data_IF_538342990180
#
_entry.id   IF_538342990180
#
_cell.length_a   1.000
_cell.length_b   1.000
_cell.length_c   1.000
_cell.angle_alpha   90.00
_cell.angle_beta   90.00
_cell.angle_gamma   90.00
#
_symmetry.space_group_name_H-M   'P 1'
#
loop_
_entity.id
_entity.type
_entity.pdbx_description
1 polymer ?
#
# COMPACT_ATOMS: atom_id res chain seq x y z
N UNK A 1 -35.26 -23.42 -11.14
CA UNK A 1 -33.91 -23.70 -11.64
C UNK A 1 -33.36 -22.69 -12.55
N UNK A 2 -32.12 -21.92 -12.04
CA UNK A 2 -30.66 -21.56 -12.33
C UNK A 2 -30.94 -20.73 -13.93
N UNK A 3 -31.74 -19.57 -13.65
CA UNK A 3 -30.48 -18.87 -14.14
C UNK A 3 -29.64 -17.49 -14.13
N UNK A 4 -28.69 -18.94 -13.51
CA UNK A 4 -27.23 -18.48 -13.23
C UNK A 4 -26.40 -17.28 -14.13
N UNK A 5 -27.24 -16.28 -14.05
CA UNK A 5 -26.74 -15.23 -14.75
C UNK A 5 -25.27 -14.30 -14.43
N UNK A 6 -24.32 -14.85 -15.51
CA UNK A 6 -23.23 -14.61 -15.64
C UNK A 6 -22.65 -13.41 -16.12
N UNK A 7 -21.65 -13.26 -14.92
CA UNK A 7 -20.81 -12.19 -15.32
C UNK A 7 -19.68 -12.05 -16.41
N UNK A 8 -19.99 -11.67 -18.03
CA UNK A 8 -19.18 -12.40 -19.16
C UNK A 8 -17.61 -11.51 -18.67
N UNK A 9 -17.57 -10.65 -17.90
CA UNK A 9 -16.47 -9.82 -17.79
C UNK A 9 -15.26 -11.05 -16.86
N UNK A 10 -16.29 -11.56 -15.70
CA UNK A 10 -15.29 -12.96 -14.54
C UNK A 10 -15.58 -14.04 -15.73
N UNK A 11 -16.27 -14.46 -16.93
CA UNK A 11 -16.26 -15.83 -17.29
C UNK A 11 -15.31 -15.80 -18.53
N UNK A 12 -15.24 -14.93 -18.64
CA UNK A 12 -14.25 -14.06 -19.94
C UNK A 12 -12.49 -14.27 -19.05
N UNK A 13 -12.30 -13.80 -17.69
CA UNK A 13 -11.64 -13.37 -17.15
C UNK A 13 -11.51 -15.52 -16.72
N UNK A 14 -12.18 -16.02 -16.14
CA UNK A 14 -12.04 -17.90 -16.06
C UNK A 14 -11.62 -18.32 -17.04
N UNK A 15 -11.89 -17.90 -18.65
CA UNK A 15 -11.78 -18.37 -19.71
C UNK A 15 -10.39 -18.03 -20.24
N UNK A 16 -9.90 -16.77 -19.98
CA UNK A 16 -8.62 -16.47 -20.74
C UNK A 16 -7.63 -16.74 -19.29
N UNK A 17 -7.53 -17.51 -18.11
CA UNK A 17 -6.60 -17.61 -16.93
C UNK A 17 -6.06 -16.19 -16.74
N UNK A 18 -6.99 -14.89 -16.52
CA UNK A 18 -6.54 -13.60 -16.11
C UNK A 18 -6.02 -13.49 -14.88
N UNK A 19 -4.99 -12.99 -14.83
CA UNK A 19 -4.14 -12.95 -13.44
C UNK A 19 -4.56 -11.26 -13.01
N UNK A 20 -5.50 -10.65 -13.47
CA UNK A 20 -5.77 -9.35 -12.96
C UNK A 20 -7.47 -9.04 -13.83
N UNK A 21 -8.14 -8.85 -12.75
CA UNK A 21 -9.66 -8.54 -12.55
C UNK A 21 -9.93 -7.28 -12.05
N UNK A 22 -10.45 -6.53 -13.01
CA UNK A 22 -10.81 -4.75 -12.97
C UNK A 22 -12.37 -4.52 -13.21
N UNK A 23 -13.04 -4.57 -12.04
CA UNK A 23 -14.43 -4.46 -12.23
C UNK A 23 -15.07 -2.94 -11.56
N UNK A 24 -14.35 -1.74 -12.03
CA UNK A 24 -15.28 -0.54 -12.23
C UNK A 24 -15.86 0.38 -12.79
N UNK A 25 -16.72 1.36 -12.22
CA UNK A 25 -17.51 2.16 -12.70
C UNK A 25 -18.90 2.17 -13.05
N UNK A 26 -19.82 3.12 -13.71
CA UNK A 26 -20.97 3.48 -13.96
C UNK A 26 -21.58 2.26 -14.63
N UNK A 27 -21.07 1.41 -15.29
CA UNK A 27 -21.91 0.53 -15.97
C UNK A 27 -21.40 -0.75 -14.99
N UNK A 28 -20.91 -1.06 -14.19
CA UNK A 28 -20.67 -1.82 -13.23
C UNK A 28 -22.06 -2.13 -12.41
N UNK A 29 -21.93 -0.52 -11.65
CA UNK A 29 -22.88 0.08 -10.50
C UNK A 29 -24.39 0.07 -11.03
N UNK A 30 -24.76 0.10 -12.31
CA UNK A 30 -25.75 0.02 -13.40
C UNK A 30 -26.05 -1.51 -13.44
N UNK A 31 -25.25 -2.35 -13.55
CA UNK A 31 -25.42 -4.00 -13.54
C UNK A 31 -26.18 -4.10 -12.43
N UNK A 32 -25.08 -4.03 -11.18
CA UNK A 32 -25.44 -4.42 -10.03
C UNK A 32 -26.78 -3.92 -9.46
N UNK A 33 -27.19 -2.60 -10.20
CA UNK A 33 -28.66 -2.08 -9.77
C UNK A 33 -29.57 -2.67 -10.94
N UNK A 34 -29.77 -2.36 -12.13
CA UNK A 34 -30.63 -2.95 -13.27
C UNK A 34 -30.54 -4.59 -13.42
N UNK A 35 -29.94 -5.24 -12.52
CA UNK A 35 -30.51 -6.89 -11.89
C UNK A 35 -31.33 -7.35 -11.05
N UNK A 36 -32.24 -6.15 -11.20
CA UNK A 36 -33.80 -6.01 -10.99
C UNK A 36 -34.48 -7.15 -9.61
N UNK A 37 -33.19 -7.80 -8.28
CA UNK A 37 -34.04 -8.73 -7.98
C UNK A 37 -33.56 -8.21 -6.63
N UNK A 38 -33.44 -7.21 -6.14
CA UNK A 38 -33.25 -6.85 -4.27
C UNK A 38 -32.10 -6.87 -3.96
N UNK A 39 -31.07 -7.72 -4.50
CA UNK A 39 -29.79 -8.06 -3.97
C UNK A 39 -28.40 -8.46 -4.30
N UNK A 40 -27.79 -7.91 -5.04
CA UNK A 40 -26.89 -7.45 -5.90
C UNK A 40 -25.91 -6.63 -5.14
N UNK A 41 -26.46 -6.06 -3.89
CA UNK A 41 -24.82 -5.52 -3.11
C UNK A 41 -23.99 -6.63 -3.00
N UNK A 42 -23.90 -7.75 -3.28
CA UNK A 42 -22.75 -8.70 -2.81
C UNK A 42 -21.68 -8.57 -4.62
N UNK A 43 -20.63 -9.13 -4.21
CA UNK A 43 -20.06 -10.00 -5.63
C UNK A 43 -20.31 -10.85 -6.06
N UNK A 44 -20.21 -11.91 -7.69
CA UNK A 44 -20.79 -12.67 -7.51
C UNK A 44 -20.22 -13.89 -7.35
N UNK A 45 -20.23 -14.87 -6.69
CA UNK A 45 -19.63 -16.22 -6.07
C UNK A 45 -18.98 -17.23 -7.32
N UNK A 46 -19.02 -16.83 -8.28
CA UNK A 46 -18.27 -16.55 -9.80
C UNK A 46 -16.83 -17.01 -9.71
N UNK A 47 -16.53 -15.69 -8.79
CA UNK A 47 -15.45 -14.97 -8.86
C UNK A 47 -14.03 -15.92 -8.06
N UNK A 48 -15.07 -17.14 -7.19
CA UNK A 48 -14.35 -17.50 -5.82
C UNK A 48 -13.46 -18.74 -6.78
N UNK A 49 -14.29 -18.91 -8.42
CA UNK A 49 -13.39 -19.98 -9.09
C UNK A 49 -12.15 -19.44 -9.72
N UNK A 50 -12.20 -18.32 -9.44
CA UNK A 50 -10.76 -17.40 -10.65
C UNK A 50 -9.50 -17.78 -9.71
N UNK A 51 -9.15 -19.27 -9.06
CA UNK A 51 -7.77 -19.79 -9.18
C UNK A 51 -6.24 -18.80 -9.03
N UNK A 52 -6.45 -18.70 -10.79
CA UNK A 52 -5.41 -17.75 -11.18
C UNK A 52 -5.18 -16.41 -10.76
N UNK A 53 -6.37 -16.06 -10.32
CA UNK A 53 -6.33 -14.43 -10.29
C UNK A 53 -5.29 -13.87 -8.73
N UNK A 54 -4.06 -12.91 -9.62
CA UNK A 54 -3.19 -12.53 -8.74
C UNK A 54 -3.69 -10.98 -8.29
N UNK A 55 -4.44 -10.70 -9.08
CA UNK A 55 -5.06 -8.95 -8.73
C UNK A 55 -6.75 -8.77 -8.96
N UNK A 56 -7.26 -8.17 -7.71
CA UNK A 56 -8.72 -8.21 -7.77
C UNK A 56 -8.73 -6.68 -7.98
N UNK A 57 -9.20 -5.81 -8.61
CA UNK A 57 -9.54 -4.47 -8.35
C UNK A 57 -11.15 -4.31 -8.17
N UNK A 58 -12.10 -4.22 -7.51
CA UNK A 58 -13.69 -3.78 -7.51
C UNK A 58 -14.14 -2.15 -7.08
N UNK A 59 -12.65 -1.38 -6.70
CA UNK A 59 -13.40 -0.43 -6.17
C UNK A 59 -14.30 0.31 -6.99
N UNK A 60 -14.63 2.09 -6.23
CA UNK A 60 -16.08 2.77 -6.82
C UNK A 60 -16.93 2.20 -7.22
N UNK A 61 -17.56 0.91 -6.56
CA UNK A 61 -18.82 0.39 -6.33
C UNK A 61 -19.74 0.56 -5.19
N UNK A 62 -20.81 0.19 -5.55
CA UNK A 62 -21.89 -0.53 -4.06
C UNK A 62 -22.60 -1.72 -3.52
N UNK A 63 -20.70 -1.87 -3.51
CA UNK A 63 -20.99 -3.81 -2.92
C UNK A 63 -20.74 -3.61 -1.65
N UNK A 64 -21.75 -4.21 -0.59
CA UNK A 64 -21.91 -4.02 0.65
C UNK A 64 -21.03 -5.77 1.29
N UNK A 65 -20.62 -6.51 0.46
CA UNK A 65 -20.54 -7.62 1.06
C UNK A 65 -19.32 -8.57 -0.06
N UNK A 66 -18.41 -9.26 0.43
CA UNK A 66 -17.57 -9.77 -0.22
C UNK A 66 -18.35 -11.35 0.03
N UNK A 67 -18.37 -12.21 -1.66
CA UNK A 67 -18.19 -13.38 -1.00
C UNK A 67 -17.59 -14.35 -0.18
N UNK A 68 -18.42 -15.04 0.31
CA UNK A 68 -18.24 -16.32 0.78
C UNK A 68 -17.21 -17.47 -0.12
N UNK A 69 -15.79 -17.91 0.39
CA UNK A 69 -14.95 -18.65 -0.69
C UNK A 69 -13.74 -17.96 -1.53
N UNK A 70 -13.61 -16.33 -0.93
CA UNK A 70 -12.71 -16.21 -1.36
C UNK A 70 -11.16 -16.84 -1.34
N UNK A 71 -11.26 -17.56 0.03
CA UNK A 71 -9.85 -17.92 0.16
C UNK A 71 -9.99 -19.35 -1.26
N UNK A 72 -10.49 -19.63 -2.09
CA UNK A 72 -10.31 -20.18 -3.12
C UNK A 72 -9.17 -19.82 -4.04
N UNK A 73 -9.08 -18.57 -4.32
CA UNK A 73 -8.61 -17.34 -4.83
C UNK A 73 -6.92 -17.26 -4.35
N UNK A 74 -6.79 -18.72 -4.40
CA UNK A 74 -5.26 -18.99 -3.69
C UNK A 74 -3.69 -18.07 -4.29
N UNK A 75 -4.31 -18.02 -5.24
CA UNK A 75 -2.84 -16.94 -5.95
C UNK A 75 -2.60 -15.20 -5.38
N UNK A 76 -4.37 -14.73 -5.21
CA UNK A 76 -4.56 -13.17 -4.59
C UNK A 76 -3.22 -13.05 -3.78
N UNK A 77 -2.89 -11.95 -4.23
CA UNK A 77 -1.73 -10.64 -3.75
C UNK A 77 -2.62 -9.73 -3.36
N UNK A 78 -3.36 -9.02 -4.04
CA UNK A 78 -3.64 -7.70 -4.15
C UNK A 78 -4.91 -7.27 -4.39
N UNK A 79 -5.73 -7.25 -3.37
CA UNK A 79 -7.17 -6.45 -3.80
C UNK A 79 -7.28 -5.26 -3.08
N UNK A 80 -8.46 -4.58 -3.99
CA UNK A 80 -8.80 -3.22 -3.83
C UNK A 80 -9.89 -3.08 -3.44
N UNK A 81 -10.68 -2.96 -2.87
CA UNK A 81 -12.45 -2.99 -2.38
C UNK A 81 -12.82 -1.58 -2.15
N UNK A 82 -12.00 -0.84 -2.49
CA UNK A 82 -12.01 0.34 -1.79
C UNK A 82 -13.70 1.22 -2.43
N UNK A 83 -14.10 2.81 -1.69
CA UNK A 83 -14.87 3.18 -2.37
C UNK A 83 -16.27 2.19 -2.22
N UNK A 84 -16.75 1.34 -1.49
CA UNK A 84 -18.15 0.44 -1.47
C UNK A 84 -18.48 0.69 -0.40
N UNK A 85 -19.38 -0.10 0.23
CA UNK A 85 -20.43 -0.23 1.63
C UNK A 85 -20.09 -1.51 2.33
N UNK A 86 -18.86 -1.65 2.34
CA UNK A 86 -18.36 -2.87 2.80
C UNK A 86 -18.72 -3.29 4.36
N UNK A 87 -19.37 -4.22 5.21
CA UNK A 87 -18.83 -3.84 6.18
C UNK A 87 -18.37 -4.50 6.91
N UNK A 88 -17.74 -5.90 7.16
CA UNK A 88 -17.13 -6.89 7.39
C UNK A 88 -16.45 -7.48 6.00
N UNK A 89 -15.35 -8.38 6.69
CA UNK A 89 -14.49 -9.13 6.00
C UNK A 89 -15.13 -10.57 6.12
N UNK A 90 -15.36 -11.18 5.21
CA UNK A 90 -15.88 -12.89 5.66
C UNK A 90 -14.72 -13.55 6.23
N UNK A 91 -15.21 -14.82 7.08
CA UNK A 91 -14.06 -15.39 7.79
C UNK A 91 -13.36 -15.71 7.33
N UNK A 92 -13.64 -16.34 5.69
CA UNK A 92 -12.34 -17.15 5.19
C UNK A 92 -11.40 -15.92 4.29
N UNK A 93 -12.31 -14.83 4.37
CA UNK A 93 -10.72 -13.46 4.03
C UNK A 93 -9.40 -13.67 4.72
N UNK A 94 -9.18 -14.22 5.68
CA UNK A 94 -7.68 -14.59 6.67
C UNK A 94 -6.95 -16.17 6.49
N UNK A 95 -7.62 -16.14 5.28
CA UNK A 95 -6.95 -17.82 4.84
C UNK A 95 -6.42 -17.78 3.19
N UNK A 96 -6.31 -16.39 2.86
CA UNK A 96 -5.72 -15.76 1.96
C UNK A 96 -4.02 -15.67 1.46
N UNK A 97 -3.13 -17.23 1.85
CA UNK A 97 -1.89 -16.68 2.53
C UNK A 97 -0.95 -16.03 1.68
N UNK A 98 -1.35 -15.53 0.43
CA UNK A 98 -0.47 -14.79 -0.48
C UNK A 98 -1.03 -13.37 -0.60
N UNK A 99 -2.19 -12.86 -0.25
CA UNK A 99 -2.57 -11.95 0.19
C UNK A 99 -1.36 -10.38 0.90
N UNK A 100 -1.22 -9.70 -0.02
CA UNK A 100 -0.15 -8.87 0.30
C UNK A 100 -0.34 -7.51 0.64
N UNK A 101 -1.23 -6.82 -0.33
CA UNK A 101 -1.74 -5.47 -0.23
C UNK A 101 -3.31 -5.54 0.17
N UNK A 102 -3.91 -5.15 1.01
CA UNK A 102 -5.65 -4.96 0.82
C UNK A 102 -5.47 -3.37 0.94
N UNK A 103 -6.51 -2.95 0.09
CA UNK A 103 -6.34 -1.45 -0.02
C UNK A 103 -8.58 -1.72 0.30
N UNK A 104 -8.82 -1.03 1.65
CA UNK A 104 -10.20 -0.82 1.34
C UNK A 104 -11.14 0.20 2.14
N UNK A 105 -9.99 1.48 2.03
CA UNK A 105 -10.71 2.93 2.02
C UNK A 105 -11.84 3.46 1.76
N UNK A 106 -12.56 4.09 2.75
CA UNK A 106 -14.10 4.67 1.94
C UNK A 106 -14.96 3.07 2.08
N UNK A 107 -15.12 2.87 3.27
CA UNK A 107 -15.81 1.66 3.51
C UNK A 107 -16.84 1.93 4.83
N UNK A 108 -17.92 1.30 4.76
CA UNK A 108 -18.35 0.91 6.16
C UNK A 108 -17.94 -0.07 7.08
N UNK A 109 -16.69 -0.55 7.31
CA UNK A 109 -15.66 -1.74 8.07
C UNK A 109 -16.05 -1.09 9.31
N UNK A 110 -17.01 -2.45 10.44
CA UNK A 110 -16.42 -1.85 11.46
C UNK A 110 -15.73 -2.24 12.86
N UNK A 111 -15.26 -3.57 12.14
CA UNK A 111 -14.74 -4.14 13.22
C UNK A 111 -13.62 -4.92 11.84
N UNK A 112 -12.18 -5.36 12.47
CA UNK A 112 -11.38 -5.54 11.77
C UNK A 112 -10.72 -7.03 12.84
N UNK A 113 -11.13 -8.26 12.48
CA UNK A 113 -10.53 -9.59 13.28
C UNK A 113 -9.35 -9.41 13.34
N UNK A 114 -9.36 -10.43 14.77
CA UNK A 114 -7.84 -10.56 15.23
C UNK A 114 -6.85 -11.46 14.60
N UNK A 115 -8.19 -12.57 13.62
CA UNK A 115 -7.46 -13.78 12.67
C UNK A 115 -6.52 -12.84 11.49
N UNK A 116 -6.56 -11.49 11.30
CA UNK A 116 -5.75 -10.54 10.15
C UNK A 116 -4.28 -11.03 10.65
N UNK A 117 -3.35 -11.81 11.46
CA UNK A 117 -2.31 -12.05 11.49
C UNK A 117 -2.10 -13.54 10.45
N UNK A 118 -2.84 -13.73 10.60
CA UNK A 118 -2.94 -15.45 9.56
C UNK A 118 -3.06 -15.02 8.39
N UNK A 119 -2.61 -13.23 7.79
CA UNK A 119 -2.26 -13.03 6.47
C UNK A 119 -0.93 -13.09 6.14
N UNK A 120 -0.05 -14.02 6.95
CA UNK A 120 1.50 -14.54 6.52
C UNK A 120 2.35 -13.12 5.50
N UNK A 121 1.71 -12.70 4.45
CA UNK A 121 1.95 -12.29 3.57
C UNK A 121 1.72 -10.79 3.35
N UNK A 122 0.92 -10.17 4.04
CA UNK A 122 0.29 -8.98 4.32
C UNK A 122 1.27 -8.26 4.55
N UNK A 123 1.75 -7.14 3.78
CA UNK A 123 2.34 -5.96 3.46
C UNK A 123 1.98 -4.46 3.61
N UNK A 124 1.12 -4.17 3.12
CA UNK A 124 -0.07 -2.62 3.53
C UNK A 124 -1.53 -2.96 3.48
N UNK A 125 -1.74 -2.57 4.31
CA UNK A 125 -3.30 -2.94 5.12
C UNK A 125 -4.05 -1.32 5.16
N UNK A 126 -4.85 -0.91 3.86
CA UNK A 126 -5.08 0.46 3.93
C UNK A 126 -6.70 0.10 4.19
N UNK A 127 -7.42 0.60 5.96
CA UNK A 127 -8.69 0.84 6.42
C UNK A 127 -9.19 2.12 6.38
N UNK A 128 -8.54 2.96 5.92
CA UNK A 128 -9.08 4.64 5.88
C UNK A 128 -10.03 4.91 5.54
N UNK A 129 -11.19 5.82 6.24
CA UNK A 129 -12.20 6.33 6.62
C UNK A 129 -13.35 4.81 6.66
N UNK A 130 -13.04 4.01 7.26
CA UNK A 130 -13.96 3.28 8.11
C UNK A 130 -14.74 3.77 9.30
N UNK A 131 -15.18 2.61 9.75
CA UNK A 131 -16.23 2.64 10.92
C UNK A 131 -15.64 1.81 12.00
N UNK A 132 -14.11 1.47 12.43
CA UNK A 132 -13.63 0.89 12.92
C UNK A 132 -13.89 1.55 14.22
N UNK A 133 -13.89 0.56 15.25
CA UNK A 133 -13.77 1.32 16.79
C UNK A 133 -12.54 0.96 17.48
N UNK A 134 -12.30 -0.17 17.33
CA UNK A 134 -10.73 -0.54 17.97
C UNK A 134 -10.03 -1.24 17.06
N UNK A 135 -8.50 -1.51 16.78
CA UNK A 135 -7.61 -2.38 16.07
C UNK A 135 -7.31 -3.35 17.12
N UNK A 136 -6.95 -4.75 16.45
CA UNK A 136 -6.21 -5.90 17.17
C UNK A 136 -5.13 -5.93 17.52
N UNK A 137 -4.81 -5.99 18.49
CA UNK A 137 -3.06 -6.09 18.57
C UNK A 137 -2.43 -7.38 18.26
N UNK A 138 -3.06 -8.22 17.67
CA UNK A 138 -2.56 -9.33 16.90
C UNK A 138 -2.18 -9.06 15.22
N UNK A 139 -2.54 -7.54 15.28
CA UNK A 139 -2.19 -6.87 13.99
C UNK A 139 -0.80 -6.55 14.29
N UNK A 140 0.26 -6.66 14.96
CA UNK A 140 1.34 -6.58 15.97
C UNK A 140 2.09 -7.69 15.09
N UNK A 141 1.90 -9.01 15.21
CA UNK A 141 1.89 -10.22 14.90
C UNK A 141 2.26 -10.53 13.49
N UNK A 142 1.88 -9.69 12.54
CA UNK A 142 2.18 -9.25 10.68
C UNK A 142 3.34 -9.33 10.73
N UNK A 143 4.67 -9.95 10.07
CA UNK A 143 5.54 -10.39 10.65
C UNK A 143 6.00 -9.33 8.87
N UNK A 144 5.06 -8.99 8.31
CA UNK A 144 5.72 -8.59 7.01
C UNK A 144 4.69 -7.44 7.10
N UNK A 145 3.85 -6.65 7.51
CA UNK A 145 3.76 -5.67 7.65
C UNK A 145 4.46 -4.69 7.74
N UNK A 146 4.32 -3.26 6.78
CA UNK A 146 5.22 -2.63 6.20
C UNK A 146 4.44 -0.95 6.72
N UNK A 147 3.43 -1.17 5.71
CA UNK A 147 2.39 0.25 5.77
C UNK A 147 0.69 0.25 6.37
N UNK A 148 0.61 0.81 7.09
CA UNK A 148 -1.12 1.02 7.53
C UNK A 148 -1.77 2.07 7.42
N UNK A 149 -2.57 2.20 7.30
CA UNK A 149 -3.64 3.05 6.81
C UNK A 149 -5.07 2.94 8.09
N UNK A 150 -5.31 3.80 8.71
CA UNK A 150 -6.93 3.83 9.50
C UNK A 150 -7.08 4.77 9.85
N UNK A 151 -6.56 6.00 9.12
CA UNK A 151 -7.05 7.72 9.13
C UNK A 151 -8.31 7.28 8.96
N UNK A 152 -9.34 8.50 9.59
CA UNK A 152 -10.55 8.95 9.36
C UNK A 152 -11.43 7.43 10.16
N UNK A 153 -11.12 6.90 11.12
CA UNK A 153 -12.01 5.93 11.65
C UNK A 153 -11.72 6.49 13.09
N UNK A 154 -12.97 6.11 13.51
CA UNK A 154 -13.56 6.64 14.80
C UNK A 154 -12.88 5.83 16.08
N UNK A 155 -11.64 5.48 16.12
CA UNK A 155 -11.39 4.41 17.64
C UNK A 155 -11.61 5.26 18.91
N UNK A 156 -11.78 4.25 19.44
CA UNK A 156 -12.24 4.07 21.07
C UNK A 156 -11.06 5.27 21.45
N UNK A 157 -9.77 4.13 21.31
CA UNK A 157 -8.35 4.66 22.13
C UNK A 157 -7.85 6.36 21.46
N UNK A 158 -8.39 7.22 22.08
CA UNK A 158 -7.67 8.75 21.83
C UNK A 158 -6.17 8.67 21.36
N UNK A 159 -5.54 8.39 22.22
CA UNK A 159 -4.03 7.88 22.12
C UNK A 159 -3.74 7.06 20.36
N UNK A 160 -4.02 6.36 20.24
CA UNK A 160 -3.89 5.42 19.12
C UNK A 160 -4.52 5.84 17.87
N UNK A 161 -5.78 7.02 17.97
CA UNK A 161 -6.54 7.74 16.85
C UNK A 161 -5.40 8.71 16.17
N UNK A 162 -4.86 9.25 17.96
CA UNK A 162 -3.58 10.46 17.85
C UNK A 162 -2.56 10.12 16.93
N UNK A 163 -1.94 8.96 17.46
CA UNK A 163 -1.06 7.91 16.71
C UNK A 163 -1.31 7.71 15.06
N UNK A 164 -2.72 7.11 15.09
CA UNK A 164 -2.80 6.81 13.27
C UNK A 164 -2.58 8.34 12.33
N UNK A 165 -2.76 9.05 12.92
CA UNK A 165 -2.81 10.76 12.19
C UNK A 165 -1.12 11.02 11.79
N UNK A 166 -0.08 10.94 12.74
CA UNK A 166 1.04 11.27 12.69
C UNK A 166 2.07 10.61 13.29
N UNK A 167 2.09 9.39 13.58
CA UNK A 167 3.26 8.40 13.64
C UNK A 167 3.27 7.31 12.51
N UNK A 168 4.85 6.88 12.47
CA UNK A 168 4.92 5.84 11.65
C UNK A 168 4.77 4.53 11.88
N UNK A 169 3.96 3.51 11.15
CA UNK A 169 3.21 2.61 11.03
C UNK A 169 3.82 1.29 12.07
N UNK A 170 5.76 1.81 12.49
CA UNK A 170 6.45 0.62 13.26
C UNK A 170 6.47 0.96 14.58
N UNK A 171 5.71 2.08 15.07
CA UNK A 171 5.34 3.45 16.58
C UNK A 171 4.14 2.86 17.16
N UNK A 172 2.52 2.43 15.58
CA UNK A 172 1.85 2.14 15.91
C UNK A 172 1.82 0.53 16.37
N UNK A 173 2.51 -0.31 15.91
CA UNK A 173 2.66 -1.69 15.80
C UNK A 173 2.86 -1.52 17.34
N UNK A 174 3.98 -1.13 17.93
CA UNK A 174 5.05 -1.63 18.77
C UNK A 174 3.98 -0.96 20.02
N UNK A 175 3.06 -0.33 20.11
CA UNK A 175 2.00 0.06 20.48
C UNK A 175 0.79 -0.53 21.11
N UNK A 176 0.32 -1.35 19.77
CA UNK A 176 -0.48 -2.37 19.73
C UNK A 176 0.30 -3.53 20.73
N UNK A 177 1.34 -3.85 20.89
CA UNK A 177 2.23 -5.16 20.97
C UNK A 177 2.50 -4.50 22.50
N UNK A 178 2.50 -3.14 22.88
CA UNK A 178 2.44 -3.32 24.45
C UNK A 178 1.10 -3.51 25.33
N UNK A 179 0.54 -3.42 24.33
CA UNK A 179 -1.52 -3.43 24.80
C UNK A 179 -1.94 -1.97 25.21
N UNK A 180 -1.26 -0.93 24.63
CA UNK A 180 -1.47 0.43 25.04
C UNK A 180 -1.28 0.64 26.07
N UNK A 181 -0.09 1.83 26.07
CA UNK A 181 0.74 2.59 27.51
C UNK A 181 -0.33 2.98 28.64
N UNK A 182 -1.25 3.08 28.86
CA UNK A 182 -2.53 3.62 29.28
C UNK A 182 -3.56 3.23 30.06
N UNK A 183 -3.34 1.67 29.88
CA UNK A 183 -4.39 1.09 31.02
C UNK A 183 -3.56 0.45 32.11
N UNK A 184 -3.65 0.37 33.29
CA UNK A 184 -2.68 -0.16 34.63
C UNK A 184 -3.13 -1.70 34.37
N UNK A 185 -2.12 -2.44 34.79
CA UNK A 185 -2.24 -3.63 34.79
C UNK A 185 -3.75 -3.87 35.42
N UNK A 186 -4.55 -4.67 34.86
CA UNK A 186 -6.14 -4.97 35.70
C UNK A 186 -6.79 -5.86 33.94
N UNK A 187 -6.58 -6.63 33.56
CA UNK A 187 -7.82 -7.97 33.04
C UNK A 187 -6.69 -9.01 32.96
N UNK A 188 -6.06 -9.54 33.85
CA UNK A 188 -6.04 -11.27 33.68
C UNK A 188 -7.49 -11.60 34.67
N UNK A 189 -7.66 -12.63 33.75
CA UNK A 189 -9.17 -13.61 34.22
C UNK A 189 -8.52 -13.69 35.69
N UNK A 190 -9.83 -13.64 36.55
CA UNK A 190 -9.53 -14.34 37.64
C UNK A 190 -9.64 -15.86 37.88
N UNK A 191 -8.80 -16.65 38.46
CA UNK A 191 -8.41 -17.92 38.65
C UNK A 191 -7.68 -17.78 40.20
N UNK A 192 -8.07 -17.83 41.26
CA UNK A 192 -7.31 -17.83 42.44
C UNK A 192 -6.07 -18.72 42.46
N UNK A 193 -5.35 -18.56 43.80
CA UNK A 193 -5.28 -18.74 45.19
C UNK A 193 -3.91 -18.12 45.46
N UNK A 194 -3.61 -17.85 47.17
CA UNK A 194 -3.12 -17.01 47.35
C UNK A 194 -1.43 -17.59 47.64
N UNK A 195 -0.56 -16.72 47.59
CA UNK A 195 0.77 -16.38 48.62
C UNK A 195 1.43 -15.65 49.11
N UNK A 196 1.92 -14.75 50.08
CA UNK A 196 2.48 -13.91 50.20
C UNK A 196 4.07 -13.83 50.15
N UNK A 197 4.80 -13.08 49.54
CA UNK A 197 6.41 -12.52 49.61
C UNK A 197 6.85 -11.31 49.34
N UNK A 198 7.20 -10.34 50.33
CA UNK A 198 8.15 -9.59 50.05
C UNK A 198 9.14 -9.08 49.70
N UNK A 199 10.15 -8.40 48.84
CA UNK A 199 11.47 -8.31 48.99
C UNK A 199 11.98 -7.39 47.92
N UNK A 200 12.88 -6.96 47.74
CA UNK A 200 14.09 -6.19 46.69
C UNK A 200 13.50 -5.43 45.90
N UNK A 201 13.81 -3.86 46.00
CA UNK A 201 14.08 -2.99 45.30
C UNK A 201 15.52 -2.93 44.60
N UNK A 202 15.87 -2.14 43.46
CA UNK A 202 17.20 -1.83 42.94
C UNK A 202 18.07 -3.11 42.25
N UNK A 203 17.93 -3.08 41.31
CA UNK A 203 19.13 -3.35 40.57
C UNK A 203 19.04 -3.31 38.81
N UNK A 204 18.16 -2.19 38.26
CA UNK A 204 17.69 -2.36 36.70
C UNK A 204 17.48 -0.29 36.66
N UNK A 205 18.44 0.20 36.74
CA UNK A 205 18.03 1.26 36.00
C UNK A 205 19.34 2.26 35.41
N UNK A 206 20.54 0.92 35.19
CA UNK A 206 21.35 1.70 34.55
C UNK A 206 21.62 1.46 33.01
N UNK A 207 20.95 -0.07 31.90
CA UNK A 207 21.42 0.00 31.25
C UNK A 207 20.65 0.83 30.22
N UNK A 208 19.41 1.56 30.50
CA UNK A 208 18.57 2.44 29.51
C UNK A 208 19.40 3.68 29.04
N UNK A 209 20.42 4.18 30.38
CA UNK A 209 21.06 5.92 29.99
C UNK A 209 22.39 5.55 28.75
N UNK A 210 22.84 4.66 28.25
CA UNK A 210 23.66 4.61 27.46
C UNK A 210 22.81 3.87 25.99
N UNK A 211 21.94 3.62 25.88
CA UNK A 211 21.58 3.25 24.44
C UNK A 211 20.43 4.26 24.02
N UNK A 212 20.07 5.36 25.15
CA UNK A 212 19.31 6.72 24.54
C UNK A 212 20.80 7.87 24.24
N UNK A 213 22.15 7.95 24.99
CA UNK A 213 22.80 8.52 23.68
C UNK A 213 23.58 8.33 22.99
N UNK A 214 23.48 6.53 22.35
CA UNK A 214 24.07 6.37 20.92
C UNK A 214 22.73 6.36 19.77
N UNK A 215 21.74 6.52 20.65
CA UNK A 215 20.17 6.45 19.64
C UNK A 215 20.17 8.56 19.35
N UNK A 216 20.79 9.21 19.97
CA UNK A 216 20.49 10.78 19.89
C UNK A 216 21.35 11.39 18.99
N UNK A 217 22.68 10.30 19.00
CA UNK A 217 23.95 10.63 18.20
C UNK A 217 23.84 10.27 16.89
N UNK A 218 22.97 9.50 16.26
CA UNK A 218 22.72 8.49 15.34
C UNK A 218 21.72 9.63 14.50
N UNK A 219 20.78 10.02 14.94
CA UNK A 219 19.58 11.18 14.32
C UNK A 219 20.62 12.51 14.70
N UNK A 220 21.30 13.42 15.35
CA UNK A 220 22.39 13.98 15.07
C UNK A 220 22.68 13.89 13.55
N UNK A 221 23.48 12.87 13.31
CA UNK A 221 24.18 12.64 12.16
C UNK A 221 23.06 12.03 10.76
N UNK A 222 22.34 11.74 11.06
CA UNK A 222 20.91 11.76 10.17
C UNK A 222 20.46 13.23 9.43
N UNK A 223 20.69 14.01 9.83
CA UNK A 223 19.96 15.35 10.23
C UNK A 223 20.92 16.24 9.46
N UNK A 224 22.10 15.94 9.63
CA UNK A 224 23.50 17.04 9.17
C UNK A 224 23.48 16.24 7.76
N UNK A 225 23.38 15.18 7.30
CA UNK A 225 23.08 14.32 5.82
C UNK A 225 21.75 15.42 4.86
N UNK A 226 21.23 15.73 6.16
CA UNK A 226 19.58 16.46 5.20
C UNK A 226 20.70 17.28 4.61
N UNK A 227 20.45 18.22 5.52
CA UNK A 227 20.65 19.52 5.27
C UNK A 227 22.15 19.54 3.95
N UNK A 228 23.49 18.68 3.74
CA UNK A 228 23.88 19.08 2.74
C UNK A 228 23.69 18.03 1.75
N UNK A 229 22.32 17.56 1.55
CA UNK A 229 21.87 17.57 0.31
C UNK A 229 20.71 18.38 0.05
N UNK A 230 20.67 19.23 0.86
CA UNK A 230 19.74 20.48 -0.04
C UNK A 230 20.56 21.61 0.05
N UNK A 231 22.22 21.52 -0.26
CA UNK A 231 23.01 22.28 -0.78
C UNK A 231 23.46 21.57 -2.04
N UNK A 232 22.96 20.57 -2.74
CA UNK A 232 22.86 20.33 -4.00
C UNK A 232 21.89 21.00 -5.05
N UNK A 233 22.78 22.45 -5.44
CA UNK A 233 22.46 23.38 -6.82
C UNK A 233 22.79 22.52 -7.76
N UNK A 234 21.40 21.92 -8.29
CA UNK A 234 21.31 21.94 -10.02
C UNK A 234 22.36 22.97 -10.28
N UNK A 235 23.33 23.10 -11.10
CA UNK A 235 24.04 23.73 -12.07
C UNK A 235 23.91 22.73 -13.73
N UNK A 236 23.24 24.30 -14.62
CA UNK A 236 22.99 23.72 -16.16
C UNK A 236 24.45 24.06 -16.29
N UNK A 237 24.90 23.03 -17.16
CA UNK A 237 26.16 22.88 -17.54
C UNK A 237 26.07 23.68 -19.19
N UNK A 238 24.65 22.87 -19.55
CA UNK A 238 25.15 23.99 -21.39
C UNK A 238 23.04 23.84 -21.79
N UNK A 239 22.95 24.61 -22.61
CA UNK A 239 21.56 24.65 -23.18
C UNK A 239 21.92 25.31 -24.55
N UNK A 240 21.46 24.59 -25.47
CA UNK A 240 21.80 24.82 -26.94
C UNK A 240 20.79 24.58 -27.61
N UNK A 241 20.07 25.28 -28.42
CA UNK A 241 18.98 25.07 -29.42
C UNK A 241 19.21 23.63 -30.51
N UNK A 242 20.69 23.71 -30.79
CA UNK A 242 21.45 22.69 -31.94
C UNK A 242 22.86 22.28 -31.33
N UNK A 243 23.03 20.96 -30.57
CA UNK A 243 24.54 20.91 -30.91
C UNK A 243 24.85 19.67 -31.38
N UNK A 244 25.54 19.66 -32.20
CA UNK A 244 26.37 18.63 -32.98
C UNK A 244 26.82 17.08 -32.73
N UNK A 245 26.44 16.52 -31.51
CA UNK A 245 26.76 15.59 -30.66
C UNK A 245 25.60 14.34 -31.20
N UNK A 246 24.25 14.84 -30.56
CA UNK A 246 22.89 13.50 -29.97
C UNK A 246 21.65 14.16 -31.40
N UNK A 247 21.68 13.32 -32.28
CA UNK A 247 21.05 13.45 -33.25
C UNK A 247 19.53 12.38 -32.61
N UNK A 248 18.31 13.27 -32.52
CA UNK A 248 17.81 12.82 -32.14
C UNK A 248 16.58 12.61 -33.63
N UNK A 249 16.49 11.13 -33.72
CA UNK A 249 14.87 11.36 -34.92
C UNK A 249 13.94 10.16 -34.28
N UNK A 250 12.77 11.41 -34.55
CA UNK A 250 11.87 10.88 -34.22
C UNK A 250 10.74 10.28 -35.51
N UNK A 251 10.28 9.04 -35.06
CA UNK A 251 9.77 8.85 -36.43
C UNK A 251 8.06 9.52 -36.34
N UNK A 252 7.80 9.56 -38.09
CA UNK A 252 6.54 10.77 -38.51
C UNK A 252 4.97 10.18 -37.95
N UNK A 253 4.88 8.89 -37.19
CA UNK A 253 3.94 8.40 -36.67
C UNK A 253 3.60 9.13 -35.38
N UNK A 254 4.84 9.34 -34.66
CA UNK A 254 4.72 9.92 -33.51
C UNK A 254 4.36 11.43 -33.32
N UNK A 255 4.29 12.48 -34.15
CA UNK A 255 4.37 13.79 -34.73
C UNK A 255 2.62 14.00 -33.76
N UNK A 256 1.73 13.43 -34.57
CA UNK A 256 0.42 13.44 -34.21
C UNK A 256 -0.08 13.58 -32.61
N UNK A 257 0.76 11.89 -32.29
CA UNK A 257 0.30 11.69 -30.44
C UNK A 257 1.16 12.42 -29.58
N UNK A 258 2.09 12.78 -29.80
CA UNK A 258 3.39 13.74 -28.97
C UNK A 258 4.08 15.17 -29.73
N UNK A 259 3.27 16.19 -30.21
CA UNK A 259 4.32 17.35 -30.64
C UNK A 259 5.97 17.90 -30.20
N UNK A 260 5.80 17.96 -28.57
CA UNK A 260 6.31 18.13 -28.16
C UNK A 260 7.54 17.37 -27.24
N UNK A 261 8.54 17.18 -27.19
CA UNK A 261 9.27 16.13 -26.54
C UNK A 261 11.21 16.67 -26.24
N UNK A 262 11.28 16.71 -24.76
CA UNK A 262 12.07 17.53 -24.18
C UNK A 262 13.34 16.47 -23.53
N UNK A 263 14.39 16.36 -23.32
CA UNK A 263 15.51 15.09 -23.25
C UNK A 263 16.60 16.49 -22.44
N UNK A 264 17.10 15.74 -21.82
CA UNK A 264 18.09 15.89 -21.08
C UNK A 264 18.81 15.24 -20.37
N UNK A 265 20.37 15.43 -20.64
CA UNK A 265 21.46 14.02 -19.73
C UNK A 265 21.75 15.10 -18.23
N UNK A 266 21.25 14.79 -17.52
CA UNK A 266 22.03 15.34 -16.16
C UNK A 266 23.45 14.17 -15.81
N UNK A 267 24.81 14.89 -15.87
CA UNK A 267 26.15 13.99 -15.72
C UNK A 267 26.30 14.38 -14.10
N UNK A 268 27.06 13.62 -13.04
CA UNK A 268 27.51 13.60 -11.65
C UNK A 268 26.48 13.15 -10.46
N UNK A 269 25.03 12.51 -11.08
CA UNK A 269 24.02 11.71 -10.00
C UNK A 269 24.54 10.60 -9.75
N UNK A 270 25.23 10.76 -8.60
CA UNK A 270 25.53 9.18 -8.24
C UNK A 270 24.53 8.10 -7.29
N UNK A 271 23.63 7.33 -7.27
CA UNK A 271 22.69 6.79 -6.39
C UNK A 271 23.03 5.56 -5.85
N UNK A 272 24.41 5.25 -5.75
CA UNK A 272 25.00 4.41 -5.30
C UNK A 272 25.04 4.20 -3.74
N UNK A 273 24.65 5.10 -2.89
CA UNK A 273 24.86 5.20 -1.68
C UNK A 273 23.42 5.33 -1.21
N UNK A 274 23.55 4.10 -0.28
CA UNK A 274 22.31 3.61 1.08
C UNK A 274 20.88 3.76 -0.05
N UNK A 275 20.21 4.44 0.34
CA UNK A 275 18.87 5.15 0.05
C UNK A 275 18.33 5.55 -1.22
N UNK A 276 19.33 6.12 -1.65
CA UNK A 276 19.26 8.00 -2.31
C UNK A 276 18.51 7.02 -3.75
N UNK A 277 18.34 5.77 -4.44
CA UNK A 277 17.68 5.79 -5.70
C UNK A 277 16.42 5.15 -5.51
N UNK A 278 16.29 4.47 -4.13
CA UNK A 278 14.62 4.92 -3.94
C UNK A 278 13.96 5.94 -3.11
N UNK A 279 14.67 7.31 -2.74
CA UNK A 279 14.48 8.61 -2.78
C UNK A 279 14.41 9.41 -3.69
N UNK A 280 14.89 9.11 -4.96
CA UNK A 280 14.92 9.35 -6.07
C UNK A 280 13.62 9.09 -6.68
N UNK A 281 13.09 7.69 -6.88
CA UNK A 281 12.25 7.55 -7.78
C UNK A 281 10.62 7.67 -6.66
N UNK A 282 10.79 7.56 -5.45
CA UNK A 282 9.95 8.22 -4.63
C UNK A 282 9.66 9.58 -5.10
N UNK A 283 10.74 10.74 -4.94
CA UNK A 283 10.59 11.95 -5.54
C UNK A 283 9.70 11.95 -7.47
N UNK A 284 10.46 11.28 -7.99
CA UNK A 284 10.01 11.26 -9.60
C UNK A 284 8.49 10.52 -9.20
N UNK A 285 7.42 9.53 -8.90
CA UNK A 285 6.39 9.36 -8.69
C UNK A 285 5.34 11.00 -8.62
N UNK A 286 5.99 11.23 -7.41
CA UNK A 286 5.28 12.62 -6.72
C UNK A 286 5.08 13.89 -7.73
N UNK A 287 6.06 13.56 -8.74
CA UNK A 287 6.51 14.70 -9.43
C UNK A 287 5.44 14.60 -10.55
N UNK A 288 5.19 12.98 -10.94
CA UNK A 288 4.62 12.96 -11.93
C UNK A 288 2.68 13.30 -11.60
N UNK A 289 2.65 12.76 -10.23
CA UNK A 289 1.07 13.15 -9.75
C UNK A 289 0.96 14.59 -9.50
N UNK A 290 1.66 15.51 -8.97
CA UNK A 290 1.72 16.60 -8.91
C UNK A 290 2.09 17.20 -10.22
N UNK A 291 2.91 17.54 -10.74
CA UNK A 291 3.21 18.45 -12.00
C UNK A 291 3.09 17.74 -13.31
N UNK A 292 2.57 16.80 -13.18
CA UNK A 292 2.57 15.82 -14.81
C UNK A 292 1.22 15.82 -14.88
N UNK A 293 0.12 15.96 -13.73
CA UNK A 293 -1.13 15.96 -13.73
C UNK A 293 -1.18 14.05 -13.63
N UNK A 294 -0.92 13.25 -12.94
CA UNK A 294 -1.13 12.02 -12.85
C UNK A 294 -1.01 11.54 -14.37
N UNK A 295 0.19 11.88 -14.75
CA UNK A 295 1.00 11.44 -15.98
C UNK A 295 0.40 11.48 -17.22
N UNK A 296 -1.05 12.89 -17.11
CA UNK A 296 -2.02 12.79 -18.27
C UNK A 296 -1.75 13.69 -19.33
N UNK A 297 -1.30 15.23 -18.61
CA UNK A 297 -0.40 15.82 -19.30
C UNK A 297 0.65 16.19 -19.97
N UNK A 298 1.68 15.71 -18.76
CA UNK A 298 2.79 15.07 -19.26
C UNK A 298 3.72 14.35 -18.76
N UNK A 299 4.45 13.06 -19.79
CA UNK A 299 5.48 12.06 -19.29
C UNK A 299 7.00 12.24 -19.03
N UNK A 300 7.43 11.92 -17.89
CA UNK A 300 8.59 11.64 -17.77
C UNK A 300 9.35 10.46 -17.55
N UNK A 301 10.25 10.52 -18.42
CA UNK A 301 11.02 8.83 -18.39
C UNK A 301 12.59 9.07 -18.24
N UNK A 302 13.00 8.19 -17.52
CA UNK A 302 14.22 8.85 -17.20
C UNK A 302 15.13 6.54 -17.43
N UNK A 303 15.85 6.95 -17.88
CA UNK A 303 16.94 5.66 -18.14
C UNK A 303 18.20 6.07 -17.59
N UNK A 304 18.89 5.09 -17.05
CA UNK A 304 20.64 4.86 -17.16
C UNK A 304 21.07 5.30 -18.18
N UNK A 305 21.83 6.16 -18.54
CA UNK A 305 22.71 6.37 -19.89
C UNK A 305 23.69 5.44 -20.31
N UNK A 306 24.37 4.66 -19.30
CA UNK A 306 25.19 3.89 -18.98
C UNK A 306 24.72 2.25 -19.38
N UNK A 307 23.77 2.10 -18.76
CA UNK A 307 22.99 0.88 -19.37
C UNK A 307 22.36 0.97 -21.02
N UNK A 308 22.27 2.43 -21.38
CA UNK A 308 21.81 2.29 -22.82
C UNK A 308 23.19 2.11 -23.90
N UNK A 309 24.00 0.95 -23.92
CA UNK A 309 25.04 1.22 -24.91
C UNK A 309 24.39 0.99 -25.89
N UNK A 310 24.51 1.91 -27.28
CA UNK A 310 24.53 1.71 -28.29
C UNK A 310 24.92 0.68 -28.90
N UNK A 311 23.80 0.00 -29.48
CA UNK A 311 23.93 -1.01 -30.37
C UNK A 311 24.75 -0.65 -31.60
N UNK A 312 25.96 -0.70 -32.09
CA UNK A 312 26.79 -0.76 -33.39
C UNK A 312 25.73 -1.26 -34.07
N UNK A 313 25.55 0.13 -34.96
CA UNK A 313 24.88 -0.46 -36.12
C UNK A 313 26.14 -0.78 -37.18
N UNK A 314 26.31 -1.75 -37.33
CA UNK A 314 27.16 -2.33 -38.58
C UNK A 314 26.60 -1.23 -39.79
N UNK A 315 27.45 -0.67 -40.05
CA UNK A 315 27.84 -0.12 -42.08
C UNK A 315 27.02 -1.05 -42.78
N UNK A 316 26.33 -0.96 -43.35
CA UNK A 316 25.67 -1.39 -44.82
C UNK A 316 25.77 -0.70 -45.67
#
# INVERSE_FOLDING_TARGET
MDGQESWPEIEKASKEKRRELVLQGAVIDEKISSNGVNNLKALPEEITQLSDLNTLNVSCNNIDSLPDGLCHCTKLSTINISKNDITRFPDDFYRLDLLSTVIASENSIEELSGDVHKLSALKVLDLSNNKLSDIPYELSDCSKLKEINFKGNKLKDKRLEKMVNGCQTKSILDYLRAGGRGKGKGSKQADGDGDKAEGGRNAEKTQTKKQRKQKKKKNEEEEDEVDELNRLVVKVLHVSDNPGAFTVKVANELKDVRPYLVCCVVRGMNFRSGNALKRFLVAQTKLHDDLCGKRTTATMQKRDVAATSPVPISNA
#
